data_IF_290354492532
#
_entry.id   IF_290354492532
#
_cell.length_a   1.000
_cell.length_b   1.000
_cell.length_c   1.000
_cell.angle_alpha   90.00
_cell.angle_beta   90.00
_cell.angle_gamma   90.00
#
_symmetry.space_group_name_H-M   'P 1'
#
loop_
_entity.id
_entity.type
_entity.pdbx_description
1 polymer ?
#
# COMPACT_ATOMS: atom_id res chain seq x y z
N UNK A 1 -81.93 40.58 -14.79
CA UNK A 1 -80.91 40.51 -16.11
C UNK A 1 -80.07 40.11 -15.94
N UNK A 2 -79.45 39.09 -16.33
CA UNK A 2 -78.02 38.35 -17.05
C UNK A 2 -76.85 38.56 -15.95
N UNK A 3 -76.54 37.55 -15.49
CA UNK A 3 -75.45 36.96 -14.87
C UNK A 3 -73.63 37.35 -15.78
N UNK A 4 -72.72 37.97 -15.81
CA UNK A 4 -71.53 37.63 -16.22
C UNK A 4 -70.57 37.16 -14.92
N UNK A 5 -70.32 35.95 -15.53
CA UNK A 5 -68.92 35.43 -15.08
C UNK A 5 -67.96 36.21 -15.37
N UNK A 6 -66.39 36.01 -15.58
CA UNK A 6 -65.52 35.90 -16.00
C UNK A 6 -64.14 35.81 -15.08
N UNK A 7 -63.41 34.51 -15.47
CA UNK A 7 -63.01 33.49 -15.20
C UNK A 7 -61.63 34.12 -14.32
N UNK A 8 -61.20 33.72 -13.26
CA UNK A 8 -59.74 34.56 -12.35
C UNK A 8 -59.18 33.35 -13.32
N UNK A 9 -57.95 33.56 -13.77
CA UNK A 9 -57.35 32.39 -14.11
C UNK A 9 -55.97 32.90 -13.12
N UNK A 10 -56.15 31.76 -12.28
CA UNK A 10 -54.52 31.88 -11.52
C UNK A 10 -53.82 30.94 -12.31
N UNK A 11 -52.87 31.93 -12.47
CA UNK A 11 -51.31 31.46 -12.63
C UNK A 11 -50.61 30.78 -10.81
N UNK A 12 -50.72 29.26 -11.07
CA UNK A 12 -50.05 28.77 -10.27
C UNK A 12 -48.93 29.19 -10.34
N UNK A 13 -48.34 29.85 -9.31
CA UNK A 13 -46.34 30.53 -8.95
C UNK A 13 -45.97 28.95 -8.51
N UNK A 14 -45.39 28.15 -9.68
CA UNK A 14 -44.18 27.30 -9.13
C UNK A 14 -43.32 27.73 -8.57
N UNK A 15 -43.40 27.05 -6.95
CA UNK A 15 -42.29 27.17 -6.12
C UNK A 15 -41.14 26.22 -7.13
N UNK A 16 -40.02 26.48 -7.29
CA UNK A 16 -39.03 26.06 -7.45
C UNK A 16 -38.26 25.71 -6.60
N UNK A 17 -38.56 25.64 -5.39
CA UNK A 17 -37.48 24.67 -4.10
C UNK A 17 -36.23 24.50 -5.22
N UNK A 18 -35.35 25.77 -4.17
CA UNK A 18 -34.09 25.89 -4.24
C UNK A 18 -33.02 24.72 -3.87
N UNK A 19 -33.13 23.49 -4.20
CA UNK A 19 -32.85 21.91 -4.15
C UNK A 19 -31.54 21.66 -4.74
N UNK A 20 -30.73 22.90 -5.39
CA UNK A 20 -29.46 22.82 -6.24
C UNK A 20 -28.55 22.83 -4.57
N UNK A 21 -28.56 22.73 -3.64
CA UNK A 21 -27.51 22.52 -2.93
C UNK A 21 -27.04 20.74 -1.96
N UNK A 22 -27.60 19.74 -2.86
CA UNK A 22 -27.46 18.77 -2.97
C UNK A 22 -26.43 17.64 -4.21
N UNK A 23 -25.84 18.58 -5.24
CA UNK A 23 -25.30 17.78 -5.88
C UNK A 23 -24.36 18.36 -5.96
N UNK A 24 -23.20 17.18 -5.11
CA UNK A 24 -21.61 17.39 -4.98
C UNK A 24 -21.27 17.68 -3.35
N UNK A 25 -22.10 16.49 -2.36
CA UNK A 25 -21.19 15.79 -1.31
C UNK A 25 -20.33 14.64 -2.09
N UNK A 26 -19.65 15.03 -3.07
CA UNK A 26 -18.36 14.31 -3.60
C UNK A 26 -17.51 13.08 -2.96
N UNK A 27 -17.75 11.95 -2.41
CA UNK A 27 -17.46 11.22 -1.40
C UNK A 27 -16.09 11.50 -1.29
N UNK A 28 -15.34 12.54 -0.30
CA UNK A 28 -14.32 12.76 0.21
C UNK A 28 -13.16 11.40 0.17
N UNK A 29 -12.33 11.30 -0.42
CA UNK A 29 -11.52 9.78 -0.56
C UNK A 29 -11.74 9.07 0.91
N UNK A 30 -11.51 8.39 1.04
CA UNK A 30 -11.33 7.65 2.20
C UNK A 30 -10.66 8.06 2.79
N UNK A 31 -9.25 7.58 1.96
CA UNK A 31 -7.84 7.82 2.87
C UNK A 31 -6.90 9.20 1.93
N UNK A 32 -6.59 10.61 2.67
CA UNK A 32 -6.34 11.96 1.72
C UNK A 32 -5.15 11.20 0.95
N UNK A 33 -4.15 11.66 0.30
CA UNK A 33 -2.88 11.42 -0.02
C UNK A 33 -1.51 11.62 1.10
N UNK A 34 0.01 11.29 0.71
CA UNK A 34 0.58 11.41 1.57
C UNK A 34 0.43 12.77 2.50
N UNK A 35 1.36 13.05 3.23
CA UNK A 35 1.20 14.50 3.57
C UNK A 35 -0.30 15.55 4.22
N UNK A 36 -1.36 14.75 3.57
CA UNK A 36 -2.60 15.29 4.30
C UNK A 36 -3.49 14.38 5.11
N UNK A 37 -2.72 13.62 5.80
CA UNK A 37 -3.40 12.42 6.35
C UNK A 37 -3.22 13.31 7.82
N UNK A 38 -4.50 12.81 8.81
CA UNK A 38 -4.51 13.51 10.18
C UNK A 38 -3.74 12.83 10.79
N UNK A 39 -2.81 13.64 11.49
CA UNK A 39 -1.55 12.99 12.33
C UNK A 39 -2.68 12.84 13.57
N UNK A 40 -1.84 11.77 14.63
CA UNK A 40 -2.56 10.81 15.85
C UNK A 40 -1.74 12.07 16.53
N UNK A 41 -2.62 12.07 17.60
CA UNK A 41 -2.11 12.96 18.98
C UNK A 41 -0.40 12.58 19.27
N UNK A 42 -0.64 10.81 20.08
CA UNK A 42 0.59 10.57 19.58
C UNK A 42 1.52 10.63 18.95
N UNK A 43 1.31 10.79 17.43
CA UNK A 43 2.47 11.33 16.79
C UNK A 43 2.54 12.95 17.31
N UNK A 44 1.91 13.61 17.40
CA UNK A 44 2.63 15.04 18.07
C UNK A 44 3.38 15.08 18.71
N UNK A 45 2.86 14.32 20.06
CA UNK A 45 3.41 14.12 21.40
C UNK A 45 4.97 13.33 20.84
N UNK A 46 5.16 12.15 20.27
CA UNK A 46 6.36 11.90 19.80
C UNK A 46 7.32 13.30 19.11
N UNK A 47 6.45 13.56 18.14
CA UNK A 47 7.38 15.25 17.03
C UNK A 47 7.91 15.87 18.18
N UNK A 48 7.14 16.48 19.30
CA UNK A 48 7.61 17.80 20.09
C UNK A 48 8.38 16.92 20.97
N UNK A 49 8.44 15.98 21.51
CA UNK A 49 9.54 15.17 22.94
C UNK A 49 11.06 14.33 22.17
N UNK A 50 10.81 14.50 20.62
CA UNK A 50 11.94 13.33 20.39
C UNK A 50 12.76 14.11 19.99
N UNK A 51 14.17 13.17 20.63
CA UNK A 51 15.53 13.92 20.76
C UNK A 51 16.42 13.16 19.71
N UNK A 52 17.17 14.70 18.57
CA UNK A 52 18.33 13.82 17.42
C UNK A 52 19.41 13.25 18.48
N UNK A 53 19.92 12.06 17.74
CA UNK A 53 21.45 11.85 18.09
C UNK A 53 21.04 10.49 18.29
N UNK A 54 19.94 10.08 19.47
CA UNK A 54 19.65 9.03 20.24
C UNK A 54 18.91 7.66 19.10
N UNK A 55 19.08 6.36 19.52
CA UNK A 55 18.84 5.78 18.82
C UNK A 55 17.43 5.64 18.94
N UNK A 56 16.48 5.50 18.19
CA UNK A 56 15.12 5.65 17.46
C UNK A 56 14.02 4.58 18.10
N UNK A 57 15.22 3.16 18.49
CA UNK A 57 13.75 2.13 19.29
C UNK A 57 13.71 2.36 20.69
N UNK A 58 15.46 3.50 20.85
CA UNK A 58 15.04 3.27 22.66
C UNK A 58 14.41 4.14 23.05
N UNK A 59 14.62 5.88 22.15
CA UNK A 59 13.58 6.71 22.17
C UNK A 59 11.92 6.69 22.19
N UNK A 60 11.47 5.72 21.13
CA UNK A 60 10.27 5.30 21.00
C UNK A 60 9.59 4.32 22.18
N UNK A 61 10.45 3.82 22.77
CA UNK A 61 10.10 3.09 23.87
C UNK A 61 9.86 3.89 25.20
N UNK A 62 10.74 4.94 25.84
CA UNK A 62 10.66 6.32 26.52
C UNK A 62 9.28 7.16 26.31
N UNK A 63 9.53 7.01 24.92
CA UNK A 63 8.22 8.08 24.21
C UNK A 63 6.53 7.49 24.93
N UNK A 64 7.23 6.43 24.05
CA UNK A 64 5.65 5.69 24.84
C UNK A 64 5.14 5.22 26.27
N UNK A 65 6.53 5.09 27.26
CA UNK A 65 5.79 5.52 28.77
C UNK A 65 5.36 6.34 28.86
N UNK A 66 6.16 7.60 28.56
CA UNK A 66 5.85 9.22 28.75
C UNK A 66 4.00 9.11 28.99
N UNK A 67 4.01 8.67 26.89
CA UNK A 67 2.92 9.15 26.52
C UNK A 67 1.78 8.31 27.90
N UNK A 68 1.56 6.73 28.34
CA UNK A 68 1.43 6.01 29.23
C UNK A 68 0.73 7.02 30.28
N UNK A 69 1.89 7.26 30.70
CA UNK A 69 1.78 8.04 32.28
C UNK A 69 0.99 9.82 32.12
N UNK A 70 1.47 9.98 30.94
CA UNK A 70 0.62 11.55 30.65
C UNK A 70 -0.99 11.40 31.30
N UNK A 71 -1.36 12.46 31.97
CA UNK A 71 -2.25 12.91 32.41
C UNK A 71 -3.56 12.79 31.32
N UNK A 72 -5.06 13.01 31.37
CA UNK A 72 -6.01 13.15 30.37
C UNK A 72 -5.95 14.34 30.48
N UNK A 73 -5.84 15.22 30.80
CA UNK A 73 -5.99 17.17 29.94
C UNK A 73 -4.66 16.62 28.70
N UNK A 74 -3.36 16.74 29.49
CA UNK A 74 -2.57 16.92 28.13
C UNK A 74 -2.96 16.13 27.31
N UNK A 75 -3.56 14.35 27.14
CA UNK A 75 -3.66 14.34 26.19
C UNK A 75 -4.67 14.69 25.19
N UNK A 76 -5.57 15.40 26.04
CA UNK A 76 -7.06 16.04 25.16
C UNK A 76 -5.87 17.10 24.44
N UNK A 77 -5.22 17.74 25.18
CA UNK A 77 -4.40 19.01 24.47
C UNK A 77 -3.67 18.43 23.04
N UNK A 78 -3.23 17.40 22.95
CA UNK A 78 -3.00 16.72 21.62
C UNK A 78 -3.77 16.26 20.87
N UNK A 79 -4.49 15.91 21.41
CA UNK A 79 -6.02 15.65 20.58
C UNK A 79 -6.50 17.12 19.47
N UNK A 80 -6.99 17.69 20.42
CA UNK A 80 -7.24 18.82 19.68
C UNK A 80 -6.51 19.84 18.74
N UNK A 81 -4.91 19.59 19.29
CA UNK A 81 -4.38 20.18 18.18
C UNK A 81 -3.89 19.62 16.65
N UNK A 82 -4.42 17.57 16.92
CA UNK A 82 -4.13 16.63 15.74
C UNK A 82 -5.51 17.14 14.88
N UNK A 83 -6.68 17.64 15.59
CA UNK A 83 -7.73 17.89 14.93
C UNK A 83 -7.62 19.13 14.03
N UNK A 84 -7.09 20.30 14.68
CA UNK A 84 -6.74 21.70 14.13
C UNK A 84 -5.70 20.96 12.79
N UNK A 85 -4.88 20.48 13.57
CA UNK A 85 -3.78 20.18 11.82
C UNK A 85 -4.22 19.61 10.87
N UNK A 86 -5.21 18.82 11.48
CA UNK A 86 -5.81 17.48 10.11
C UNK A 86 -7.21 18.57 9.79
N UNK A 87 -7.87 19.09 9.78
CA UNK A 87 -8.61 20.08 9.46
C UNK A 87 -7.77 21.48 8.65
N UNK A 88 -6.59 21.83 9.23
CA UNK A 88 -5.49 22.93 8.07
C UNK A 88 -5.15 22.12 7.00
N UNK A 89 -4.96 20.88 7.21
CA UNK A 89 -4.28 20.13 6.03
C UNK A 89 -5.66 19.64 4.92
N UNK A 90 -6.70 19.33 5.17
CA UNK A 90 -7.58 19.16 4.63
C UNK A 90 -8.20 20.30 3.53
N UNK A 91 -8.34 21.47 4.59
CA UNK A 91 -8.51 22.70 4.03
C UNK A 91 -7.19 23.34 2.82
N UNK A 92 -6.20 23.06 3.52
CA UNK A 92 -4.98 22.90 2.16
C UNK A 92 -5.44 22.24 1.04
N UNK A 93 -5.31 21.02 1.03
CA UNK A 93 -5.72 19.61 0.07
C UNK A 93 -6.94 20.23 -0.74
N UNK A 94 -7.78 20.74 -0.23
CA UNK A 94 -9.46 21.03 -0.95
C UNK A 94 -8.59 22.63 -1.85
N UNK A 95 -8.36 23.44 -1.22
CA UNK A 95 -7.66 24.15 -2.07
C UNK A 95 -7.07 24.14 -3.43
N UNK A 96 -6.18 23.13 -3.82
CA UNK A 96 -5.39 22.86 -4.82
C UNK A 96 -6.43 22.40 -5.40
N UNK A 97 -6.24 22.76 -7.28
CA UNK A 97 -7.00 22.58 -8.04
C UNK A 97 -7.52 20.95 -8.22
N UNK A 98 -8.92 20.84 -9.05
CA UNK A 98 -9.15 19.53 -9.19
C UNK A 98 -8.16 18.65 -10.11
N UNK A 99 -7.34 19.18 -10.87
CA UNK A 99 -6.42 18.58 -11.62
C UNK A 99 -5.06 18.05 -10.56
N UNK A 100 -4.93 18.61 -9.64
CA UNK A 100 -3.92 18.37 -8.79
C UNK A 100 -4.14 17.72 -7.84
N UNK A 101 -5.38 17.49 -7.36
CA UNK A 101 -6.37 16.59 -6.42
C UNK A 101 -6.03 15.49 -6.60
N UNK A 102 -6.14 15.36 -8.40
CA UNK A 102 -6.43 13.55 -8.77
C UNK A 102 -5.17 12.89 -9.31
N UNK A 103 -4.08 13.87 -9.42
CA UNK A 103 -2.67 13.32 -9.21
C UNK A 103 -1.87 13.02 -7.82
N UNK A 104 -2.28 14.32 -7.20
CA UNK A 104 -1.70 13.56 -5.60
C UNK A 104 -2.70 12.06 -5.45
N UNK A 105 -3.89 11.91 -5.70
CA UNK A 105 -4.75 10.97 -5.38
C UNK A 105 -4.22 9.88 -6.02
N UNK A 106 -3.53 9.62 -7.51
CA UNK A 106 -3.06 8.51 -8.53
C UNK A 106 -1.99 8.02 -7.73
N UNK A 107 -1.01 9.33 -7.75
CA UNK A 107 -0.20 9.10 -6.66
C UNK A 107 0.25 8.20 -5.51
N UNK A 108 -0.48 8.56 -4.80
CA UNK A 108 -0.91 8.35 -3.02
C UNK A 108 -1.39 6.33 -3.38
N UNK A 109 -2.31 6.64 -4.10
CA UNK A 109 -2.57 4.83 -4.87
C UNK A 109 -1.47 4.04 -5.36
N UNK A 110 -0.85 4.52 -6.12
CA UNK A 110 0.72 4.08 -6.64
C UNK A 110 1.59 3.52 -6.04
N UNK A 111 2.14 4.93 -4.96
CA UNK A 111 3.22 4.42 -3.98
C UNK A 111 2.40 3.18 -3.12
N UNK A 112 0.89 3.28 -2.86
CA UNK A 112 0.24 1.92 -1.85
C UNK A 112 0.15 0.72 -2.57
N UNK A 113 0.28 0.67 -4.06
CA UNK A 113 0.23 -0.66 -4.69
C UNK A 113 1.74 -1.00 -4.70
N UNK A 114 2.47 -0.42 -5.04
CA UNK A 114 4.03 -0.35 -4.79
C UNK A 114 4.57 -0.82 -3.43
N UNK A 115 4.31 -0.32 -2.71
CA UNK A 115 4.60 -0.50 -1.28
C UNK A 115 4.36 -2.40 -0.64
N UNK A 116 2.51 -2.28 -1.24
CA UNK A 116 1.82 -3.80 -1.15
C UNK A 116 3.08 -4.78 -2.30
N UNK A 117 3.35 -4.40 -3.45
CA UNK A 117 4.75 -5.16 -3.81
C UNK A 117 5.12 -5.49 -3.34
N UNK A 118 6.02 -4.36 -3.11
CA UNK A 118 7.52 -4.39 -2.35
C UNK A 118 7.19 -5.59 -1.02
N UNK A 119 6.73 -5.79 -0.49
CA UNK A 119 6.50 -6.28 0.99
C UNK A 119 5.98 -7.95 0.02
N UNK A 120 5.60 -8.12 -0.37
CA UNK A 120 5.41 -9.50 -1.08
C UNK A 120 6.58 -9.72 -1.30
N UNK A 121 7.87 -9.23 -2.85
CA UNK A 121 8.63 -9.66 -3.07
C UNK A 121 10.34 -9.56 -1.66
N UNK A 122 9.37 -9.03 -0.76
CA UNK A 122 10.56 -8.92 0.08
C UNK A 122 10.34 -10.14 1.23
N UNK A 123 8.86 -10.54 1.46
CA UNK A 123 8.75 -11.80 1.89
C UNK A 123 9.06 -12.90 0.88
N UNK A 124 9.19 -12.61 -0.36
CA UNK A 124 9.89 -14.04 -0.89
C UNK A 124 11.04 -14.28 -0.78
N UNK A 125 11.42 -12.70 -1.04
CA UNK A 125 13.29 -12.62 -0.39
C UNK A 125 13.91 -13.21 0.72
N UNK A 126 13.05 -13.53 1.88
CA UNK A 126 13.15 -13.45 3.03
C UNK A 126 13.03 -14.94 2.81
N UNK A 127 11.68 -15.47 2.47
CA UNK A 127 11.39 -17.21 2.24
C UNK A 127 12.71 -18.10 1.75
N UNK A 128 13.06 -17.39 0.35
CA UNK A 128 14.22 -17.54 -0.24
C UNK A 128 15.62 -17.93 0.16
N UNK A 129 15.91 -16.90 0.98
CA UNK A 129 16.97 -16.51 1.85
C UNK A 129 16.73 -17.70 2.92
N UNK A 130 16.00 -18.23 3.52
CA UNK A 130 15.68 -19.52 5.18
C UNK A 130 15.85 -20.52 4.72
N UNK A 131 15.11 -20.74 3.06
CA UNK A 131 15.03 -22.30 2.63
C UNK A 131 16.31 -22.18 1.99
N UNK A 132 17.10 -21.77 1.63
CA UNK A 132 18.69 -21.59 0.68
C UNK A 132 18.43 -22.14 -0.48
N UNK A 133 16.95 -21.32 -1.30
CA UNK A 133 17.28 -21.46 -2.44
C UNK A 133 17.91 -21.48 -3.54
N UNK A 134 18.31 -22.01 -4.26
CA UNK A 134 19.40 -22.28 -5.57
C UNK A 134 19.60 -21.03 -6.16
N UNK A 135 20.46 -20.38 -6.02
CA UNK A 135 20.73 -19.48 -6.99
C UNK A 135 20.76 -19.61 -8.45
N UNK A 136 20.24 -18.68 -9.25
CA UNK A 136 20.83 -19.01 -10.86
C UNK A 136 22.38 -19.40 -11.27
N UNK A 137 22.82 -19.99 -11.80
CA UNK A 137 24.51 -19.22 -12.70
C UNK A 137 24.20 -18.74 -13.31
N UNK A 138 25.24 -17.84 -13.68
CA UNK A 138 25.92 -17.05 -14.78
C UNK A 138 26.11 -17.97 -16.01
N UNK A 139 25.63 -17.12 -17.20
CA UNK A 139 25.78 -17.67 -18.42
C UNK A 139 27.22 -17.97 -18.69
N UNK A 140 28.35 -17.84 -19.71
CA UNK A 140 29.53 -18.33 -20.11
C UNK A 140 30.30 -16.65 -19.92
N UNK A 141 29.16 -16.05 -20.57
CA UNK A 141 29.97 -14.17 -20.56
C UNK A 141 29.92 -14.04 -19.39
N UNK A 142 28.83 -13.98 -18.39
CA UNK A 142 28.70 -13.47 -16.74
C UNK A 142 30.02 -14.12 -16.24
N UNK A 143 30.56 -15.44 -16.64
CA UNK A 143 31.89 -16.31 -15.65
C UNK A 143 32.83 -15.29 -16.41
N UNK A 144 32.85 -15.22 -17.87
CA UNK A 144 34.09 -14.20 -18.52
C UNK A 144 34.12 -12.92 -17.56
N UNK A 145 32.54 -12.25 -17.67
CA UNK A 145 33.04 -11.28 -17.21
C UNK A 145 33.15 -11.07 -15.44
N UNK A 146 33.01 -11.78 -14.75
CA UNK A 146 33.88 -12.10 -13.40
C UNK A 146 35.29 -11.67 -13.57
N UNK A 147 35.45 -13.12 -14.06
CA UNK A 147 37.13 -13.24 -14.29
C UNK A 147 38.09 -11.92 -14.58
N UNK A 148 37.81 -11.34 -15.89
CA UNK A 148 37.81 -10.11 -16.45
C UNK A 148 37.94 -8.69 -15.63
N UNK A 149 36.51 -8.71 -14.83
CA UNK A 149 36.65 -7.55 -14.00
C UNK A 149 37.55 -7.72 -12.84
N UNK A 150 37.51 -9.34 -12.20
CA UNK A 150 38.84 -9.52 -11.15
C UNK A 150 40.04 -9.05 -11.33
N UNK A 151 40.02 -8.92 -12.47
CA UNK A 151 42.13 -8.83 -13.44
C UNK A 151 42.10 -7.30 -13.04
N UNK A 152 40.58 -6.59 -13.10
CA UNK A 152 41.20 -5.27 -12.91
C UNK A 152 40.67 -4.19 -11.19
N UNK A 153 41.75 -3.60 -11.08
CA UNK A 153 41.22 -2.78 -9.98
C UNK A 153 40.36 -1.41 -10.22
N UNK A 154 38.85 -1.92 -9.33
CA UNK A 154 37.65 -1.21 -9.90
C UNK A 154 38.04 -0.05 -8.52
N UNK A 155 38.12 0.83 -8.57
CA UNK A 155 37.93 2.20 -7.27
C UNK A 155 36.73 2.91 -7.31
N UNK A 156 35.98 2.78 -8.36
CA UNK A 156 34.95 3.37 -8.74
C UNK A 156 33.44 2.41 -9.48
N UNK A 157 32.64 3.25 -8.99
CA UNK A 157 31.14 2.42 -9.71
C UNK A 157 31.54 2.93 -11.07
N UNK A 158 31.48 4.20 -11.94
CA UNK A 158 31.94 4.30 -12.91
C UNK A 158 32.67 3.40 -13.89
N UNK A 159 33.71 3.47 -13.23
CA UNK A 159 35.31 2.44 -13.34
C UNK A 159 34.85 1.08 -13.64
N UNK A 160 34.11 -0.13 -12.85
CA UNK A 160 32.94 -0.56 -13.02
C UNK A 160 32.25 -1.12 -13.92
N UNK A 161 31.38 -0.20 -14.28
CA UNK A 161 30.31 -0.16 -15.28
C UNK A 161 31.23 -0.05 -17.06
N UNK A 162 32.30 0.98 -17.21
CA UNK A 162 33.71 1.03 -18.27
C UNK A 162 33.76 -0.50 -18.23
N UNK A 163 34.36 -1.21 -17.34
CA UNK A 163 35.08 -2.91 -17.10
C UNK A 163 33.78 -3.47 -17.79
N UNK A 164 32.82 -3.49 -17.17
CA UNK A 164 31.97 -4.55 -18.28
C UNK A 164 31.61 -4.19 -19.41
N UNK A 165 31.73 -2.78 -19.79
CA UNK A 165 31.26 -2.63 -21.29
C UNK A 165 32.94 -3.25 -21.90
N UNK A 166 33.82 -2.94 -21.56
CA UNK A 166 35.10 -3.33 -22.22
C UNK A 166 35.46 -4.85 -22.20
N UNK A 167 34.59 -5.32 -21.13
CA UNK A 167 34.60 -7.02 -21.07
C UNK A 167 33.60 -7.77 -22.30
N UNK A 168 32.53 -7.05 -22.17
CA UNK A 168 31.59 -7.40 -23.27
C UNK A 168 32.01 -6.91 -24.41
N UNK A 169 32.74 -6.28 -24.83
CA UNK A 169 33.66 -6.14 -26.32
C UNK A 169 34.92 -6.93 -26.37
N UNK A 170 35.76 -7.40 -25.27
CA UNK A 170 36.39 -8.07 -25.51
C UNK A 170 35.74 -9.63 -25.61
N UNK A 171 34.56 -9.75 -25.28
CA UNK A 171 33.99 -11.30 -25.32
C UNK A 171 33.78 -11.41 -26.97
N UNK A 172 33.00 -10.19 -27.49
CA UNK A 172 32.71 -10.76 -28.47
C UNK A 172 34.06 -10.95 -29.60
N UNK A 173 34.91 -10.62 -29.25
CA UNK A 173 36.28 -10.65 -30.42
C UNK A 173 36.66 -12.30 -29.84
N UNK A 174 36.50 -12.54 -28.60
CA UNK A 174 37.21 -14.01 -28.22
C UNK A 174 36.84 -15.17 -29.28
N UNK A 175 37.63 -16.01 -29.47
CA UNK A 175 37.75 -17.41 -30.53
C UNK A 175 36.70 -17.99 -29.63
N UNK A 176 36.49 -19.36 -30.86
CA UNK A 176 35.60 -20.04 -30.14
C UNK A 176 36.12 -21.23 -29.39
N UNK A 177 37.78 -21.24 -29.51
CA UNK A 177 38.42 -22.09 -28.47
C UNK A 177 38.31 -21.19 -27.23
N UNK A 178 38.59 -19.94 -27.50
CA UNK A 178 38.66 -19.45 -25.88
C UNK A 178 37.21 -19.09 -25.08
N UNK A 179 36.25 -19.05 -25.83
CA UNK A 179 34.86 -19.60 -25.28
C UNK A 179 34.51 -20.81 -24.30
N UNK A 180 34.92 -21.51 -25.10
CA UNK A 180 34.34 -22.96 -24.93
C UNK A 180 34.73 -23.39 -23.11
N UNK A 181 35.85 -22.87 -22.94
CA UNK A 181 36.15 -23.18 -21.10
C UNK A 181 34.63 -22.41 -20.59
N UNK A 182 34.26 -21.01 -21.10
CA UNK A 182 33.17 -20.25 -20.19
C UNK A 182 31.83 -21.34 -20.31
N UNK A 183 31.84 -21.56 -21.83
CA UNK A 183 30.85 -22.64 -22.22
C UNK A 183 30.39 -23.63 -21.59
N UNK A 184 31.59 -24.25 -20.95
CA UNK A 184 31.38 -25.94 -20.57
C UNK A 184 31.13 -25.59 -18.86
N UNK A 185 31.65 -24.50 -18.84
CA UNK A 185 31.60 -24.27 -17.26
C UNK A 185 30.05 -23.62 -16.86
N UNK A 186 29.71 -22.70 -17.53
CA UNK A 186 28.44 -22.59 -17.42
C UNK A 186 27.44 -23.70 -17.56
N UNK A 187 27.65 -24.56 -18.87
CA UNK A 187 26.48 -26.26 -18.61
C UNK A 187 26.75 -26.62 -17.00
N UNK A 188 27.70 -26.62 -16.71
CA UNK A 188 28.08 -27.59 -15.85
C UNK A 188 27.60 -27.29 -14.44
N UNK A 189 27.54 -25.80 -14.34
CA UNK A 189 26.78 -25.12 -13.51
C UNK A 189 25.34 -25.26 -13.40
N UNK A 190 24.61 -25.36 -14.98
CA UNK A 190 23.47 -25.22 -14.82
C UNK A 190 22.78 -26.70 -14.14
N UNK A 191 23.59 -27.34 -15.04
CA UNK A 191 23.19 -28.85 -14.76
C UNK A 191 22.47 -28.75 -13.06
N UNK A 192 24.05 -28.49 -12.64
CA UNK A 192 24.39 -28.68 -10.67
C UNK A 192 23.26 -28.07 -10.30
N UNK A 193 22.42 -26.58 -10.98
CA UNK A 193 21.45 -26.03 -10.65
C UNK A 193 20.45 -26.07 -10.62
N UNK A 194 20.04 -26.90 -11.74
CA UNK A 194 18.92 -27.87 -12.09
C UNK A 194 18.44 -28.98 -11.31
N UNK A 195 19.75 -29.50 -10.47
CA UNK A 195 19.73 -31.01 -9.61
C UNK A 195 19.10 -30.01 -8.16
N UNK A 196 19.94 -29.08 -7.88
CA UNK A 196 19.66 -28.45 -6.75
C UNK A 196 18.12 -28.30 -6.54
N UNK A 197 17.67 -27.48 -7.87
CA UNK A 197 16.28 -26.68 -8.04
C UNK A 197 15.17 -27.44 -7.52
N UNK A 198 15.19 -28.88 -8.25
CA UNK A 198 14.54 -29.90 -8.31
C UNK A 198 14.34 -30.46 -6.53
N UNK A 199 15.79 -30.86 -5.66
CA UNK A 199 15.58 -31.31 -4.90
C UNK A 199 14.85 -29.87 -3.94
N UNK A 200 15.74 -28.87 -3.77
CA UNK A 200 14.47 -27.47 -3.15
C UNK A 200 13.20 -27.50 -3.34
N UNK A 201 12.95 -27.76 -4.44
CA UNK A 201 11.15 -27.84 -5.12
C UNK A 201 10.40 -28.76 -4.49
N UNK A 202 10.52 -29.97 -4.29
CA UNK A 202 10.48 -31.20 -3.24
C UNK A 202 10.37 -30.52 -1.96
N UNK A 203 11.29 -30.04 -1.57
CA UNK A 203 11.20 -29.77 0.24
C UNK A 203 10.28 -28.74 0.21
N UNK A 204 10.80 -27.25 -0.74
CA UNK A 204 10.01 -26.58 -0.26
C UNK A 204 8.66 -25.67 -1.15
N UNK A 205 8.42 -26.57 -2.49
CA UNK A 205 7.63 -26.38 -3.42
C UNK A 205 6.07 -25.81 -2.81
N UNK A 206 5.66 -26.45 -1.77
CA UNK A 206 4.29 -26.37 -1.63
C UNK A 206 4.23 -25.32 -0.51
N UNK A 207 5.22 -25.06 0.74
CA UNK A 207 5.44 -23.47 1.16
C UNK A 207 5.39 -22.18 0.36
N UNK A 208 5.94 -22.65 -0.66
CA UNK A 208 6.61 -21.61 -1.91
C UNK A 208 5.17 -21.36 -2.52
N UNK A 209 4.21 -22.10 -2.93
CA UNK A 209 2.77 -21.69 -3.90
C UNK A 209 2.02 -21.68 -2.28
N UNK A 210 1.87 -22.10 -1.01
CA UNK A 210 0.97 -21.37 -0.08
C UNK A 210 1.49 -20.15 0.05
N UNK A 211 2.62 -19.59 -0.27
CA UNK A 211 3.01 -17.92 0.17
C UNK A 211 2.71 -17.48 -0.90
N UNK A 212 2.84 -17.38 -2.28
CA UNK A 212 2.40 -17.06 -3.44
C UNK A 212 0.81 -16.74 -3.22
N UNK A 213 -0.05 -17.74 -2.54
CA UNK A 213 -1.05 -17.77 -2.24
C UNK A 213 -1.70 -17.35 -1.57
N UNK A 214 -1.34 -16.95 -0.07
CA UNK A 214 -1.37 -15.86 0.47
C UNK A 214 -1.49 -14.35 0.41
N UNK A 215 -0.84 -14.28 -0.53
CA UNK A 215 -0.44 -12.81 -1.44
C UNK A 215 -2.18 -12.98 -2.32
N UNK A 216 -2.36 -13.49 -3.02
CA UNK A 216 -3.37 -13.79 -3.20
C UNK A 216 -5.04 -13.62 -2.66
N UNK A 217 -5.08 -14.64 -1.99
CA UNK A 217 -6.28 -14.96 -0.78
C UNK A 217 -6.49 -13.45 -0.13
N UNK A 218 -5.50 -12.77 0.27
CA UNK A 218 -6.14 -11.54 0.84
C UNK A 218 -6.76 -10.22 -0.09
N UNK A 219 -6.88 -10.95 -1.49
CA UNK A 219 -7.72 -10.21 -2.03
C UNK A 219 -9.49 -10.79 -2.30
N UNK A 220 -9.37 -12.01 -1.97
CA UNK A 220 -10.92 -13.16 -1.88
C UNK A 220 -11.66 -12.80 -0.92
N UNK A 221 -10.70 -12.96 0.34
CA UNK A 221 -11.62 -12.96 1.76
C UNK A 221 -12.19 -11.57 1.95
N UNK A 222 -11.46 -10.04 1.36
CA UNK A 222 -11.59 -9.10 1.74
C UNK A 222 -12.51 -9.03 0.56
N UNK A 223 -13.31 -9.81 -0.24
CA UNK A 223 -14.33 -9.39 -1.17
C UNK A 223 -15.33 -10.57 -1.21
N UNK A 224 -15.18 -11.17 -0.27
CA UNK A 224 -16.01 -12.46 0.53
C UNK A 224 -16.69 -11.20 2.00
N UNK A 225 -15.68 -10.67 2.45
CA UNK A 225 -16.49 -10.09 3.82
C UNK A 225 -17.37 -8.80 3.28
N UNK A 226 -17.11 -8.18 2.40
CA UNK A 226 -17.49 -7.18 1.43
C UNK A 226 -18.89 -7.83 1.07
N UNK A 227 -19.11 -8.82 0.60
CA UNK A 227 -20.43 -9.12 0.28
C UNK A 227 -20.96 -9.99 1.20
N UNK A 228 -22.03 -9.34 2.38
CA UNK A 228 -22.63 -9.90 2.50
C UNK A 228 -23.78 -9.86 1.65
N UNK A 229 -24.61 -10.75 1.59
CA UNK A 229 -25.61 -10.99 0.38
C UNK A 229 -27.08 -10.53 0.51
N UNK A 230 -27.56 -9.99 -0.49
CA UNK A 230 -28.63 -9.07 -0.01
C UNK A 230 -29.96 -9.98 1.04
N UNK A 231 -29.97 -11.36 0.58
CA UNK A 231 -30.64 -11.86 1.37
C UNK A 231 -30.19 -11.85 3.21
N UNK A 232 -28.62 -11.79 3.53
CA UNK A 232 -28.18 -11.76 4.94
C UNK A 232 -28.41 -10.20 5.58
N UNK A 233 -28.59 -9.11 4.50
CA UNK A 233 -28.72 -8.00 4.67
C UNK A 233 -30.07 -7.84 5.45
N UNK A 234 -30.77 -8.66 4.51
CA UNK A 234 -32.37 -8.40 4.84
C UNK A 234 -33.02 -9.08 6.58
N UNK A 235 -32.09 -10.70 6.38
CA UNK A 235 -32.60 -10.96 7.55
C UNK A 235 -31.46 -10.37 8.91
N UNK A 236 -30.90 -9.51 8.75
CA UNK A 236 -30.46 -8.62 9.94
C UNK A 236 -31.29 -7.68 10.03
N UNK A 237 -31.82 -6.61 8.93
CA UNK A 237 -32.32 -5.46 9.22
C UNK A 237 -34.24 -5.74 9.60
N UNK A 238 -34.92 -7.76 9.61
CA UNK A 238 -35.55 -8.11 10.29
C UNK A 238 -35.65 -8.08 11.41
N UNK A 239 -34.05 -8.77 11.88
CA UNK A 239 -33.73 -9.42 13.03
C UNK A 239 -33.76 -8.03 13.97
N UNK A 240 -33.33 -6.75 13.58
CA UNK A 240 -33.40 -5.39 14.30
C UNK A 240 -34.62 -4.71 14.64
N UNK A 241 -35.41 -5.09 13.38
CA UNK A 241 -37.00 -4.52 13.91
C UNK A 241 -38.13 -5.14 14.41
N UNK A 242 -37.80 -6.60 15.02
CA UNK A 242 -38.38 -7.37 15.96
C UNK A 242 -37.95 -6.94 17.17
N UNK A 243 -36.53 -7.02 17.20
CA UNK A 243 -35.91 -6.02 18.53
C UNK A 243 -36.21 -5.12 19.00
N UNK A 244 -36.34 -3.82 17.94
CA UNK A 244 -37.36 -2.49 18.65
C UNK A 244 -38.80 -2.33 19.35
N UNK A 245 -39.38 -3.41 18.94
CA UNK A 245 -41.03 -3.35 18.95
C UNK A 245 -41.56 -4.45 20.42
N UNK A 246 -40.53 -5.24 21.05
CA UNK A 246 -40.83 -5.32 22.41
C UNK A 246 -40.25 -4.31 23.97
N UNK A 247 -40.29 -3.50 23.45
CA UNK A 247 -39.80 -2.18 24.64
C UNK A 247 -41.18 -1.39 24.56
N UNK A 248 -42.17 -1.19 24.25
CA UNK A 248 -43.19 -0.56 24.39
C UNK A 248 -44.64 -1.00 25.28
N UNK A 249 -44.48 -2.25 25.66
CA UNK A 249 -45.67 -3.09 26.36
C UNK A 249 -45.45 -3.38 27.93
N UNK A 250 -44.89 -2.50 28.60
CA UNK A 250 -44.64 -2.97 30.01
C UNK A 250 -44.59 -1.62 30.88
N UNK A 251 -45.62 -0.74 30.62
CA UNK A 251 -45.98 0.09 31.42
C UNK A 251 -47.75 1.12 31.32
N UNK A 252 -48.24 0.26 32.19
CA UNK A 252 -49.70 0.45 32.44
C UNK A 252 -50.02 -0.29 34.01
N UNK A 253 -49.98 0.80 34.87
CA UNK A 253 -50.58 0.65 36.29
C UNK A 253 -49.90 -1.01 37.09
#
# INVERSE_FOLDING_TARGET
>A
MQRVQLLSVRFARLNLCSSFATVNAAKQPKRLPHGFNKPTAYSLFIKDNYVQGKKVTEEARRLAGLWKSLDASNKKNYVVQAEKIANDRLAAFNRLSEVEQRIKLAQSSELRKKRKENRRLDALREFRAKTAHPKRPGNSLVLFLKDHMQKKTLASRAQATEAMKSGAEAWKNLSASEKKPYIDQAREASEKYAVSLKKWKKEHGDAYKELLNSFALKKVVAKKTGRRTRVQRRTVKVAKARSGSRKTSAKKM
#
